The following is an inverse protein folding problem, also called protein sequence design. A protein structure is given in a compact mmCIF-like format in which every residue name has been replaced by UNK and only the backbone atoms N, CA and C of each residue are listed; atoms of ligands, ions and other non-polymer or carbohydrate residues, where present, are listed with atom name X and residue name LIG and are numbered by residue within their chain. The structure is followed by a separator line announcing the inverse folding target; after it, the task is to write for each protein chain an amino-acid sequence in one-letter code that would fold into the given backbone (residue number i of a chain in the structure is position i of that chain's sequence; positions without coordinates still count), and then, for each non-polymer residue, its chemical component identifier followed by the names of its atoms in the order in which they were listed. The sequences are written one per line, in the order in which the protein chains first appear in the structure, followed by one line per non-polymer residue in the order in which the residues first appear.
data_IF_916427857116
#
_entry.id   IF_916427857116
#
_cell.length_a   1.000
_cell.length_b   1.000
_cell.length_c   1.000
_cell.angle_alpha   90.00
_cell.angle_beta   90.00
_cell.angle_gamma   90.00
#
_symmetry.space_group_name_H-M   'P 1'
#
loop_
_entity.id
_entity.type
_entity.pdbx_description
1 polymer ?
#
# COMPACT_ATOMS: atom_id res chain seq x y z
N UNK A 1 17.60 -6.01 6.03
CA UNK A 1 17.50 -4.90 7.54
C UNK A 1 18.30 -5.58 8.63
N UNK A 2 19.34 -4.90 9.03
CA UNK A 2 19.69 -6.13 10.21
C UNK A 2 19.27 -5.25 11.84
N UNK A 3 18.98 -6.14 12.81
CA UNK A 3 18.92 -5.75 14.19
C UNK A 3 19.83 -6.35 14.53
N UNK A 4 20.43 -5.70 15.43
CA UNK A 4 21.97 -6.41 16.28
C UNK A 4 22.90 -6.98 15.39
N UNK A 5 22.99 -8.55 15.46
CA UNK A 5 23.89 -8.96 14.50
C UNK A 5 23.02 -10.01 13.56
N UNK A 6 21.67 -9.98 13.43
CA UNK A 6 21.23 -10.54 12.63
C UNK A 6 20.24 -10.45 11.30
N UNK A 7 20.53 -10.89 9.95
CA UNK A 7 20.06 -10.28 9.30
C UNK A 7 18.65 -10.96 8.50
N UNK A 8 17.73 -9.84 8.56
CA UNK A 8 16.33 -10.24 8.25
C UNK A 8 16.17 -9.86 6.41
N UNK A 9 15.37 -10.91 6.32
CA UNK A 9 14.62 -10.22 4.87
C UNK A 9 13.57 -9.37 4.91
N UNK A 10 13.79 -8.31 4.65
CA UNK A 10 12.07 -7.62 4.84
C UNK A 10 11.90 -6.86 3.52
N UNK A 11 10.58 -6.64 3.62
CA UNK A 11 9.21 -6.67 2.49
C UNK A 11 10.01 -5.60 2.04
N UNK A 12 9.82 -4.96 0.94
CA UNK A 12 10.18 -3.46 0.05
C UNK A 12 9.19 -2.74 0.69
N UNK A 13 9.32 -2.04 0.70
CA UNK A 13 7.82 -0.83 1.35
C UNK A 13 7.21 -0.63 0.75
N UNK A 14 6.72 -1.17 -0.65
CA UNK A 14 5.43 -1.33 -1.29
C UNK A 14 4.74 -2.34 -1.07
N UNK A 15 5.53 -3.88 -1.27
CA UNK A 15 4.66 -4.84 -0.58
C UNK A 15 4.50 -4.26 0.98
N UNK A 16 5.25 -3.99 1.59
CA UNK A 16 4.88 -3.90 3.46
C UNK A 16 3.74 -3.06 3.58
N UNK A 17 3.36 -1.88 2.99
CA UNK A 17 2.44 -1.26 3.21
C UNK A 17 0.78 -1.93 2.19
N UNK A 18 0.76 -2.99 1.38
CA UNK A 18 -0.26 -3.51 1.01
C UNK A 18 -0.67 -4.62 1.89
N UNK A 19 0.93 -5.47 2.60
CA UNK A 19 0.88 -6.51 3.71
C UNK A 19 -0.15 -6.38 4.87
N UNK A 20 0.40 -5.10 5.09
CA UNK A 20 -0.28 -4.07 6.54
C UNK A 20 -1.51 -3.68 6.19
N UNK A 21 -1.97 -3.34 5.06
CA UNK A 21 -3.51 -3.23 4.09
C UNK A 21 -4.44 -4.28 3.80
N UNK A 22 -3.66 -5.78 4.43
CA UNK A 22 -4.44 -7.08 4.23
C UNK A 22 -4.92 -7.43 5.23
N UNK A 23 -6.58 -7.26 5.43
CA UNK A 23 -7.42 -7.80 6.45
C UNK A 23 -6.79 -7.28 8.23
N UNK A 24 -6.07 -6.28 8.27
CA UNK A 24 -5.93 -5.58 9.43
C UNK A 24 -7.02 -6.15 10.99
N UNK A 25 -7.01 -6.24 11.48
CA UNK A 25 -7.42 -6.51 13.15
C UNK A 25 -8.22 -5.17 13.17
N UNK A 26 -9.67 -5.37 13.73
CA UNK A 26 -10.19 -4.08 13.64
C UNK A 26 -9.67 -2.64 14.81
N UNK A 27 -9.36 -3.08 16.14
CA UNK A 27 -8.22 -2.53 17.01
C UNK A 27 -6.81 -2.35 16.18
N UNK A 28 -6.34 -3.05 15.69
CA UNK A 28 -5.14 -2.18 14.53
C UNK A 28 -5.28 -1.26 13.36
N UNK A 29 -6.33 -1.40 12.70
CA UNK A 29 -6.65 -0.65 11.83
C UNK A 29 -6.93 1.06 11.67
N UNK A 30 -6.68 1.24 12.51
CA UNK A 30 -6.88 2.93 12.84
C UNK A 30 -5.38 3.07 13.22
N UNK A 31 -4.70 2.46 14.04
CA UNK A 31 -3.58 3.01 14.05
C UNK A 31 -2.85 2.35 12.84
N UNK A 32 -2.96 1.00 12.22
CA UNK A 32 -2.19 1.05 10.71
C UNK A 32 -2.56 1.97 9.84
N UNK A 33 -3.88 2.81 9.62
CA UNK A 33 -4.00 3.68 8.44
C UNK A 33 -3.03 4.81 8.85
N UNK A 34 -3.09 5.56 9.81
CA UNK A 34 -2.34 6.49 10.50
C UNK A 34 -0.76 6.54 10.11
N UNK A 35 -0.28 5.26 10.48
CA UNK A 35 0.99 5.07 10.12
C UNK A 35 1.21 4.85 8.88
N UNK A 36 0.63 4.66 7.53
CA UNK A 36 0.52 4.23 6.58
C UNK A 36 0.83 5.94 5.86
N UNK A 37 -0.50 6.92 6.17
CA UNK A 37 -0.85 8.01 5.88
C UNK A 37 0.53 8.93 6.54
N UNK A 38 2.00 8.55 7.18
CA UNK A 38 2.92 9.03 7.74
C UNK A 38 4.13 8.32 6.59
N UNK A 39 4.11 7.53 6.32
CA UNK A 39 4.87 6.47 5.45
C UNK A 39 4.59 7.56 4.30
N UNK A 40 3.51 7.37 3.45
CA UNK A 40 3.44 7.88 2.39
C UNK A 40 3.41 9.54 1.83
N UNK A 41 3.52 10.17 3.36
CA UNK A 41 4.02 11.41 3.14
C UNK A 41 5.56 11.60 3.01
N UNK A 42 6.27 10.84 3.92
CA UNK A 42 7.56 10.17 3.95
C UNK A 42 8.43 10.27 2.85
N UNK A 43 7.85 9.54 2.59
CA UNK A 43 8.10 8.73 1.17
C UNK A 43 7.89 8.52 0.03
N UNK A 44 7.02 10.22 -0.41
CA UNK A 44 6.30 10.32 -1.60
C UNK A 44 6.78 10.41 -3.02
N UNK A 45 8.40 10.73 -2.83
CA UNK A 45 9.31 10.87 -4.07
C UNK A 45 10.20 9.49 -4.22
N UNK A 46 10.21 8.00 -3.12
CA UNK A 46 10.71 6.98 -2.99
C UNK A 46 9.37 5.98 -3.90
N UNK A 47 8.21 6.18 -2.96
CA UNK A 47 7.24 5.30 -3.56
C UNK A 47 7.28 5.13 -5.35
N UNK A 48 6.98 3.80 -5.87
CA UNK A 48 7.41 3.10 -7.16
C UNK A 48 6.06 2.67 -7.21
N UNK A 49 5.10 3.06 -8.20
CA UNK A 49 3.88 2.92 -8.29
C UNK A 49 3.86 1.73 -9.21
N UNK A 50 4.92 1.09 -10.03
CA UNK A 50 5.17 0.26 -11.03
C UNK A 50 4.90 -1.62 -9.97
N UNK A 51 5.98 -1.26 -8.98
CA UNK A 51 5.41 -2.24 -8.20
C UNK A 51 4.41 -2.98 -7.39
N UNK A 52 3.61 -1.39 -7.57
CA UNK A 52 2.27 -2.44 -7.03
C UNK A 52 1.49 -2.85 -8.15
N UNK A 53 1.78 -2.03 -9.26
CA UNK A 53 1.03 -3.06 -10.50
C UNK A 53 1.82 -4.23 -10.94
N UNK A 54 2.93 -4.26 -10.47
CA UNK A 54 3.70 -5.18 -10.54
C UNK A 54 2.96 -6.72 -9.49
N UNK A 55 3.02 -6.40 -8.13
CA UNK A 55 2.21 -7.30 -7.03
C UNK A 55 0.66 -7.52 -7.63
N UNK A 56 -0.03 -5.88 -7.93
CA UNK A 56 -1.66 -6.36 -8.52
C UNK A 56 -1.96 -7.50 -9.63
N UNK A 57 -0.53 -7.38 -10.98
CA UNK A 57 -0.86 -9.09 -11.97
C UNK A 57 -0.83 -9.99 -10.90
N UNK A 58 -0.21 -10.16 -10.39
CA UNK A 58 -0.05 -11.54 -9.41
C UNK A 58 -1.11 -11.65 -8.45
N UNK A 59 -2.14 -11.33 -8.61
CA UNK A 59 -3.26 -11.42 -7.88
C UNK A 59 -3.71 -11.48 -6.61
N UNK A 60 -2.41 -11.11 -5.77
CA UNK A 60 -2.28 -11.07 -4.33
C UNK A 60 -2.85 -9.90 -3.41
N UNK A 61 -3.52 -9.36 -3.73
CA UNK A 61 -3.64 -7.59 -3.18
C UNK A 61 -4.59 -7.19 -3.63
N UNK A 62 -5.87 -7.36 -3.88
CA UNK A 62 -7.18 -6.50 -4.36
C UNK A 62 -7.42 -5.53 -3.08
N UNK A 63 -7.86 -5.86 -2.35
CA UNK A 63 -8.23 -5.26 -1.47
C UNK A 63 -7.68 -4.46 -0.60
N UNK A 64 -6.31 -4.99 -0.38
CA UNK A 64 -5.11 -3.68 0.20
C UNK A 64 -4.74 -2.70 -0.58
N UNK A 65 -5.25 -2.56 -1.94
CA UNK A 65 -4.95 -1.82 -3.44
C UNK A 65 -6.06 -0.70 -2.72
N UNK A 66 -7.23 -1.34 -2.75
CA UNK A 66 -8.57 -0.33 -2.70
C UNK A 66 -8.41 0.23 -1.47
N UNK A 67 -7.79 -0.27 0.16
CA UNK A 67 -7.52 0.78 1.34
C UNK A 67 -6.94 1.60 0.75
N UNK A 68 -5.56 0.99 -0.02
CA UNK A 68 -4.19 2.22 0.10
C UNK A 68 -4.82 3.66 -1.10
N UNK A 69 -6.04 3.34 -1.89
CA UNK A 69 -6.46 4.40 -2.98
C UNK A 69 -7.15 5.04 -1.66
N UNK A 70 -7.81 4.52 -1.10
CA UNK A 70 -8.65 5.22 0.06
C UNK A 70 -7.99 6.41 0.95
N UNK A 71 -6.57 5.47 0.82
CA UNK A 71 -6.07 6.18 2.78
C UNK A 71 -5.62 7.58 1.42
N UNK A 72 -4.66 7.23 0.37
CA UNK A 72 -3.61 7.93 -0.13
C UNK A 72 -4.90 9.39 -0.82
N UNK A 73 -6.12 9.36 -0.72
CA UNK A 73 -6.81 10.21 -1.44
C UNK A 73 -6.95 11.62 -0.38
N UNK A 74 -6.44 11.43 0.76
CA UNK A 74 -6.93 12.38 2.03
C UNK A 74 -4.87 12.71 1.95
N UNK A 75 -4.17 12.58 1.41
CA UNK A 75 -2.75 12.61 1.71
C UNK A 75 -1.79 13.21 0.42
N UNK A 76 -2.05 12.08 -0.59
CA UNK A 76 -1.65 12.36 -1.85
C UNK A 76 -2.69 12.45 -3.17
N UNK A 77 -3.07 13.21 -3.67
CA UNK A 77 -4.23 13.04 -4.77
C UNK A 77 -3.78 12.66 -6.10
N UNK A 78 -2.38 13.27 -6.27
CA UNK A 78 -1.70 12.32 -7.19
C UNK A 78 -1.64 10.77 -7.40
N UNK A 79 -0.98 10.69 -5.97
CA UNK A 79 -0.53 9.11 -6.45
C UNK A 79 -1.90 8.60 -5.46
N UNK A 80 -3.33 8.96 -5.61
CA UNK A 80 -4.39 8.03 -5.51
C UNK A 80 -4.87 7.94 -6.66
N UNK A 81 -4.57 9.54 -7.91
CA UNK A 81 -5.33 9.12 -9.34
C UNK A 81 -3.98 8.09 -10.11
N UNK A 82 -2.91 8.08 -9.60
CA UNK A 82 -2.19 6.70 -10.51
C UNK A 82 -2.43 5.00 -9.38
N UNK A 83 -2.94 5.43 -8.54
CA UNK A 83 -3.27 4.22 -7.96
C UNK A 83 -4.69 3.53 -8.67
N UNK A 84 -5.70 4.89 -8.56
CA UNK A 84 -6.88 4.50 -9.37
C UNK A 84 -6.66 3.93 -10.47
N UNK A 85 -5.67 4.31 -11.40
CA UNK A 85 -5.45 3.63 -12.90
C UNK A 85 -4.84 2.65 -12.99
N UNK A 86 -4.11 2.10 -11.76
CA UNK A 86 -3.89 0.81 -12.11
C UNK A 86 -4.73 -0.22 -11.58
N UNK A 87 -5.85 0.01 -10.58
CA UNK A 87 -6.82 -0.67 -10.06
C UNK A 87 -8.07 -0.83 -11.27
N UNK A 88 -7.82 0.49 -12.07
CA UNK A 88 -8.91 0.05 -13.22
C UNK A 88 -8.08 -0.60 -14.70
N UNK A 89 -6.96 -0.72 -14.68
CA UNK A 89 -6.42 -1.35 -15.73
C UNK A 89 -6.28 -3.07 -15.60
N UNK A 90 -6.62 -3.65 -14.40
CA UNK A 90 -6.47 -4.83 -14.02
C UNK A 90 -7.63 -5.58 -13.85
N UNK A 91 -9.22 -4.35 -13.87
CA UNK A 91 -10.56 -4.79 -13.36
C UNK A 91 -10.57 -5.15 -11.59
N UNK A 92 -9.70 -4.45 -10.88
CA UNK A 92 -9.76 -4.89 -9.55
C UNK A 92 -10.98 -3.93 -8.73
N UNK A 93 -12.09 -3.26 -9.26
CA UNK A 93 -12.78 -2.31 -8.60
C UNK A 93 -13.68 -2.90 -8.16
N UNK A 94 -13.48 -3.36 -6.40
CA UNK A 94 -14.68 -3.47 -5.00
C UNK A 94 -15.72 -2.63 -5.01
N UNK A 95 -16.26 -2.40 -5.53
CA UNK A 95 -17.44 -1.06 -5.27
C UNK A 95 -17.87 -1.75 -4.01
N UNK A 96 -17.53 -1.02 -2.64
CA UNK A 96 -17.96 -0.79 -1.73
C UNK A 96 -18.16 0.56 -1.12
#
# INVERSE_FOLDING_TARGET
MYIGKNTFLVANLELAILESLYNPSIISQGYINELIKKILKKYKKTLDTSIWEAILKKNKHHSSINRLHKLAIHVDPDLSDKIKHIIKKYGYFIYE
#
